data_IF_935794947067
#
_entry.id   IF_935794947067
#
_cell.length_a   1.000
_cell.length_b   1.000
_cell.length_c   1.000
_cell.angle_alpha   90.00
_cell.angle_beta   90.00
_cell.angle_gamma   90.00
#
_symmetry.space_group_name_H-M   'P 1'
#
loop_
_entity.id
_entity.type
_entity.pdbx_description
1 polymer ?
#
# COMPACT_ATOMS: atom_id res chain seq x y z
N UNK A 1 -27.73 -9.38 -4.61
CA UNK A 1 -27.04 -8.52 -5.25
C UNK A 1 -26.50 -7.81 -3.79
N UNK A 2 -25.31 -7.63 -2.90
CA UNK A 2 -25.22 -7.31 -1.72
C UNK A 2 -24.36 -6.44 -2.02
N UNK A 3 -24.54 -5.06 -1.84
CA UNK A 3 -23.49 -3.95 -2.02
C UNK A 3 -21.89 -3.84 -1.26
N UNK A 4 -21.17 -4.06 -1.75
CA UNK A 4 -19.74 -3.90 -1.37
C UNK A 4 -19.30 -2.76 -1.01
N UNK A 5 -20.30 -1.91 -0.40
CA UNK A 5 -19.74 -0.90 0.91
C UNK A 5 -19.69 -1.38 2.28
N UNK A 6 -18.04 -1.35 1.86
CA UNK A 6 -17.16 -1.35 3.39
C UNK A 6 -17.68 -0.30 3.99
N UNK A 7 -18.61 -0.65 5.19
CA UNK A 7 -18.98 0.45 6.35
C UNK A 7 -17.48 0.53 6.55
N UNK A 8 -16.85 1.71 6.52
CA UNK A 8 -15.42 1.79 7.40
C UNK A 8 -15.73 1.57 8.35
N UNK A 9 -16.03 0.59 8.94
CA UNK A 9 -16.48 0.78 10.74
C UNK A 9 -14.32 0.96 11.59
N UNK A 10 -14.69 2.45 11.92
CA UNK A 10 -13.52 2.67 12.68
C UNK A 10 -12.50 1.73 13.76
N UNK A 11 -12.99 0.88 13.31
CA UNK A 11 -12.73 -0.60 14.62
C UNK A 11 -11.28 -0.76 14.46
N UNK A 12 -10.57 0.21 15.58
CA UNK A 12 -9.11 -0.25 15.40
C UNK A 12 -8.92 -1.40 16.48
N UNK A 13 -8.30 -2.57 16.05
CA UNK A 13 -7.91 -3.65 16.98
C UNK A 13 -6.27 -3.41 18.05
N UNK A 14 -6.62 -3.37 19.10
CA UNK A 14 -5.26 -3.40 20.17
C UNK A 14 -4.46 -4.33 19.57
N UNK A 15 -3.22 -4.42 19.04
CA UNK A 15 -2.37 -5.46 19.87
C UNK A 15 -1.40 -5.32 20.23
N UNK A 16 -1.14 -6.39 21.44
CA UNK A 16 0.11 -6.11 22.34
C UNK A 16 1.29 -6.97 21.70
N UNK A 17 2.59 -6.31 21.40
CA UNK A 17 3.95 -6.89 21.16
C UNK A 17 4.89 -6.99 21.59
N UNK A 18 5.77 -7.60 21.49
CA UNK A 18 6.79 -7.47 22.24
C UNK A 18 8.01 -7.52 20.89
N UNK A 19 8.87 -5.99 21.27
CA UNK A 19 10.34 -5.63 20.52
C UNK A 19 11.36 -5.66 21.19
N UNK A 20 12.64 -6.06 20.26
CA UNK A 20 13.66 -5.73 20.60
C UNK A 20 13.76 -4.07 21.18
N UNK A 21 14.67 -4.18 21.93
CA UNK A 21 14.74 -2.31 22.53
C UNK A 21 15.32 -1.53 21.80
N UNK A 22 15.72 -2.09 20.84
CA UNK A 22 16.46 -0.98 19.78
C UNK A 22 15.34 -0.39 18.90
N UNK A 23 14.80 -1.16 18.81
CA UNK A 23 13.43 -1.07 17.67
C UNK A 23 12.28 0.15 18.28
N UNK A 24 12.38 -0.48 19.78
CA UNK A 24 11.53 0.76 20.60
C UNK A 24 12.22 1.74 20.97
N UNK A 25 13.35 2.23 20.60
CA UNK A 25 14.29 3.16 20.83
C UNK A 25 13.81 4.29 19.57
N UNK A 26 13.86 3.19 18.30
CA UNK A 26 13.38 3.34 17.25
C UNK A 26 12.21 4.92 16.76
N UNK A 27 11.36 4.04 17.17
CA UNK A 27 9.95 4.10 17.09
C UNK A 27 9.95 5.41 18.40
N UNK A 28 10.11 5.83 19.51
CA UNK A 28 10.48 6.84 19.64
C UNK A 28 11.50 8.10 19.22
N UNK A 29 12.32 7.65 18.53
CA UNK A 29 12.84 8.94 17.82
C UNK A 29 12.27 9.59 16.54
N UNK A 30 11.77 8.22 15.89
CA UNK A 30 11.00 8.86 14.63
C UNK A 30 10.14 9.06 15.07
N UNK A 31 8.84 8.81 15.91
CA UNK A 31 7.65 9.78 16.61
C UNK A 31 7.98 11.06 17.03
N UNK A 32 8.96 11.33 17.38
CA UNK A 32 9.08 12.94 17.65
C UNK A 32 10.02 13.92 16.92
N UNK A 33 10.98 13.24 15.87
CA UNK A 33 11.43 13.28 14.59
C UNK A 33 10.44 14.34 13.54
N UNK A 34 8.92 12.97 13.48
CA UNK A 34 8.11 13.32 12.56
C UNK A 34 7.13 14.44 13.43
N UNK A 35 6.72 14.51 14.44
CA UNK A 35 6.01 15.47 15.23
C UNK A 35 4.71 14.66 16.01
N UNK A 36 4.39 13.00 15.91
CA UNK A 36 3.50 12.14 15.92
C UNK A 36 2.99 11.92 17.18
N UNK A 37 1.91 11.76 17.33
CA UNK A 37 1.42 12.14 18.73
C UNK A 37 1.46 10.15 19.29
N UNK A 38 1.66 9.20 18.56
CA UNK A 38 1.44 7.81 19.18
C UNK A 38 2.64 7.53 18.17
N UNK A 39 3.10 6.45 19.39
CA UNK A 39 4.16 4.98 18.60
C UNK A 39 3.26 4.03 17.46
N UNK A 40 1.67 4.11 17.75
CA UNK A 40 1.04 3.46 16.90
C UNK A 40 1.19 4.07 15.66
N UNK A 41 1.26 5.35 15.27
CA UNK A 41 1.58 5.97 13.82
C UNK A 41 2.46 5.42 13.06
N UNK A 42 3.62 5.28 13.92
CA UNK A 42 5.37 4.90 13.42
C UNK A 42 4.95 3.39 12.69
N UNK A 43 4.40 2.92 13.87
CA UNK A 43 3.53 1.02 13.41
C UNK A 43 3.18 1.22 11.86
N UNK A 44 1.99 1.83 12.05
CA UNK A 44 1.15 2.35 10.80
C UNK A 44 1.52 2.64 9.83
N UNK A 45 2.73 3.18 9.78
CA UNK A 45 3.28 3.66 8.01
C UNK A 45 4.53 2.80 8.08
N UNK A 46 5.08 1.96 8.95
CA UNK A 46 5.95 1.15 8.50
C UNK A 46 5.29 -0.44 7.94
N UNK A 47 4.00 -0.17 8.18
CA UNK A 47 3.15 -1.34 7.83
C UNK A 47 2.77 -1.03 6.45
N UNK A 48 2.40 0.09 6.15
CA UNK A 48 2.03 0.43 4.68
C UNK A 48 3.12 0.66 4.18
N UNK A 49 4.81 0.94 4.27
CA UNK A 49 5.76 1.15 3.44
C UNK A 49 5.87 -0.66 3.35
N UNK A 50 5.57 -1.46 3.94
CA UNK A 50 5.56 -2.74 3.36
C UNK A 50 4.89 -3.56 2.73
N UNK A 51 3.39 -3.09 2.96
CA UNK A 51 2.73 -3.35 1.73
C UNK A 51 2.98 -2.95 0.50
N UNK A 52 3.35 -1.46 0.46
CA UNK A 52 3.79 -0.65 -0.70
C UNK A 52 5.11 -1.28 -1.25
N UNK A 53 6.39 -1.92 -1.04
CA UNK A 53 6.73 -3.01 -1.23
C UNK A 53 6.42 -4.28 -1.56
N UNK A 54 5.58 -4.91 -1.35
CA UNK A 54 4.92 -5.75 -1.61
C UNK A 54 4.36 -5.80 -2.81
N UNK A 55 3.85 -4.55 -3.04
CA UNK A 55 2.73 -4.33 -4.22
C UNK A 55 3.70 -3.88 -5.38
N UNK A 56 4.95 -3.26 -5.23
CA UNK A 56 6.05 -3.07 -6.40
C UNK A 56 6.67 -4.25 -6.73
N UNK A 57 7.04 -5.85 -5.88
CA UNK A 57 7.52 -6.43 -6.07
C UNK A 57 6.27 -7.49 -7.21
N UNK A 58 5.42 -7.42 -6.35
CA UNK A 58 4.48 -7.94 -7.48
C UNK A 58 3.75 -7.28 -8.69
N UNK A 59 3.79 -6.03 -8.54
CA UNK A 59 3.88 -5.42 -10.37
C UNK A 59 5.33 -5.46 -11.10
N UNK A 60 6.39 -5.99 -10.25
CA UNK A 60 7.19 -6.13 -11.21
C UNK A 60 7.29 -7.50 -11.89
N UNK A 61 6.80 -8.55 -10.95
CA UNK A 61 6.44 -9.75 -11.55
C UNK A 61 5.62 -10.10 -12.08
N UNK A 62 4.27 -9.02 -12.64
CA UNK A 62 3.27 -9.30 -13.65
C UNK A 62 3.81 -8.29 -14.91
N UNK A 63 4.83 -7.77 -14.74
CA UNK A 63 5.26 -7.03 -15.92
C UNK A 63 6.07 -7.83 -16.81
N UNK A 64 6.64 -8.83 -16.03
CA UNK A 64 7.32 -9.73 -16.95
C UNK A 64 6.87 -10.39 -17.75
N UNK A 65 5.28 -10.76 -17.58
CA UNK A 65 4.39 -11.72 -17.94
C UNK A 65 3.46 -11.27 -19.50
N UNK A 66 4.01 -9.86 -19.70
CA UNK A 66 3.23 -9.34 -20.61
C UNK A 66 3.29 -10.14 -21.98
N UNK A 67 2.34 -10.31 -22.31
CA UNK A 67 1.53 -11.27 -23.73
C UNK A 67 1.73 -9.83 -24.70
N UNK A 68 2.55 -10.18 -25.69
CA UNK A 68 2.78 -9.29 -26.82
C UNK A 68 1.55 -8.92 -27.89
N UNK A 69 0.26 -10.09 -27.86
CA UNK A 69 -0.51 -10.18 -28.49
C UNK A 69 -1.65 -9.04 -27.88
N UNK A 70 -1.50 -8.15 -27.32
CA UNK A 70 -2.21 -7.11 -26.66
C UNK A 70 -1.92 -5.69 -27.17
N UNK A 71 -0.01 -5.85 -27.52
CA UNK A 71 0.29 -4.43 -28.50
C UNK A 71 -0.58 -4.12 -30.00
N UNK A 72 -1.47 -5.18 -30.62
CA UNK A 72 -2.00 -5.00 -31.53
C UNK A 72 -3.40 -3.64 -31.35
N UNK A 73 -3.74 -3.74 -30.27
CA UNK A 73 -5.23 -3.26 -29.94
C UNK A 73 -4.68 -1.39 -28.80
N UNK A 74 -3.14 -1.18 -29.05
CA UNK A 74 -2.54 0.08 -28.45
C UNK A 74 -3.26 0.97 -29.21
N UNK A 75 -3.34 1.19 -30.28
CA UNK A 75 -3.93 2.25 -31.38
C UNK A 75 -5.77 2.19 -31.31
N UNK A 76 -6.73 1.42 -30.63
CA UNK A 76 -7.99 0.96 -31.15
C UNK A 76 -8.42 2.85 -30.36
N UNK A 77 -9.36 3.20 -31.12
CA UNK A 77 -10.17 4.42 -30.67
C UNK A 77 -9.17 5.35 -30.70
N UNK A 78 -7.76 5.51 -31.32
CA UNK A 78 -7.37 6.77 -31.13
C UNK A 78 -7.36 7.45 -32.68
N UNK A 79 -8.27 6.69 -33.54
CA UNK A 79 -8.36 6.90 -35.05
C UNK A 79 -9.44 8.27 -34.68
N UNK A 80 -9.19 9.39 -35.23
CA UNK A 80 -10.23 10.37 -34.79
C UNK A 80 -11.66 10.37 -35.63
N UNK A 81 -11.73 9.42 -35.32
CA UNK A 81 -13.64 9.60 -36.17
C UNK A 81 -14.44 10.00 -34.94
N UNK A 82 -14.30 11.20 -34.01
CA UNK A 82 -15.29 12.19 -33.74
C UNK A 82 -16.36 12.54 -34.52
N UNK A 83 -17.21 11.59 -35.16
CA UNK A 83 -18.88 12.08 -35.78
C UNK A 83 -19.44 12.85 -34.60
#
# INVERSE_FOLDING_TARGET
>A
MPLFGVINSMHSEKLSISLPVFLVQFIGNYKIAKGWESDSQVIEEALELLQYKELEQAYREASQEVDPAWDVTVADGLSDEAW
#
